data_IF_944254748819
#
_entry.id   IF_944254748819
#
_cell.length_a   1.000
_cell.length_b   1.000
_cell.length_c   1.000
_cell.angle_alpha   90.00
_cell.angle_beta   90.00
_cell.angle_gamma   90.00
#
_symmetry.space_group_name_H-M   'P 1'
#
loop_
_entity.id
_entity.type
_entity.pdbx_description
1 polymer ?
#
# COMPACT_ATOMS: atom_id res chain seq x y z
N UNK A 1 -21.06 2.66 -6.46
CA UNK A 1 -20.24 3.66 -6.86
C UNK A 1 -20.64 3.71 -8.56
N UNK A 2 -20.71 4.62 -9.30
CA UNK A 2 -20.92 4.49 -10.49
C UNK A 2 -19.75 4.21 -11.16
N UNK A 3 -19.84 3.52 -12.14
CA UNK A 3 -18.78 3.43 -12.68
C UNK A 3 -18.42 4.32 -13.86
N UNK A 4 -17.85 4.39 -13.91
CA UNK A 4 -16.48 5.32 -14.30
C UNK A 4 -16.81 4.90 -16.22
N UNK A 5 -17.56 5.47 -16.94
CA UNK A 5 -17.39 4.51 -17.90
C UNK A 5 -15.82 4.66 -19.04
N UNK A 6 -14.88 4.06 -19.74
CA UNK A 6 -14.27 4.07 -20.27
C UNK A 6 -14.14 3.46 -21.87
N UNK A 7 -15.45 4.79 -22.68
CA UNK A 7 -15.86 4.01 -24.10
C UNK A 7 -14.27 3.71 -24.69
N UNK A 8 -14.57 2.64 -25.63
CA UNK A 8 -13.64 2.36 -26.71
C UNK A 8 -13.18 3.76 -27.93
N UNK A 9 -14.07 4.54 -28.11
CA UNK A 9 -13.82 5.26 -28.89
C UNK A 9 -13.54 6.81 -28.36
N UNK A 10 -13.38 7.26 -27.08
CA UNK A 10 -12.71 8.50 -26.42
C UNK A 10 -11.48 8.44 -26.14
N UNK A 11 -10.78 9.54 -26.05
CA UNK A 11 -9.51 9.85 -26.11
C UNK A 11 -9.02 9.43 -24.89
N UNK A 12 -9.93 9.98 -24.08
CA UNK A 12 -9.07 10.17 -22.45
C UNK A 12 -9.14 8.47 -21.74
N UNK A 13 -9.73 7.44 -22.30
CA UNK A 13 -9.82 5.97 -21.90
C UNK A 13 -8.56 5.24 -22.35
N UNK A 14 -8.00 6.01 -22.98
CA UNK A 14 -6.18 5.55 -23.22
C UNK A 14 -5.19 6.35 -23.35
N UNK A 15 -3.78 5.77 -22.94
CA UNK A 15 -2.74 6.43 -22.79
C UNK A 15 -1.71 6.22 -23.61
N UNK A 16 -0.95 6.78 -23.90
CA UNK A 16 0.65 6.03 -24.68
C UNK A 16 1.79 6.36 -23.79
N UNK A 17 1.85 5.51 -23.52
CA UNK A 17 3.76 5.58 -22.75
C UNK A 17 4.54 4.93 -23.25
N UNK A 18 5.49 5.38 -23.91
CA UNK A 18 6.83 5.10 -24.61
C UNK A 18 6.09 4.83 -25.86
N UNK A 19 6.56 3.76 -26.31
CA UNK A 19 6.45 3.26 -27.86
C UNK A 19 4.89 2.32 -27.45
N UNK A 20 4.07 2.01 -26.47
CA UNK A 20 3.32 1.48 -26.30
C UNK A 20 1.96 1.99 -25.76
N UNK A 21 0.61 1.44 -26.00
CA UNK A 21 -0.56 1.76 -25.68
C UNK A 21 -1.18 1.22 -24.77
N UNK A 22 -2.39 1.81 -23.53
CA UNK A 22 -2.56 0.96 -22.43
C UNK A 22 -4.18 1.93 -22.78
N UNK A 23 -5.27 0.90 -22.53
CA UNK A 23 -6.88 1.33 -22.17
C UNK A 23 -7.00 1.17 -20.29
N UNK A 24 -7.36 2.23 -20.74
CA UNK A 24 -7.68 2.38 -18.84
C UNK A 24 -9.63 1.46 -18.86
N UNK A 25 -9.59 0.37 -18.14
CA UNK A 25 -11.12 -0.58 -18.31
C UNK A 25 -11.48 -0.62 -16.88
N UNK A 26 -12.82 -0.50 -16.12
CA UNK A 26 -13.11 -0.78 -15.38
C UNK A 26 -13.46 -2.26 -15.64
N UNK A 27 -12.81 -3.66 -14.45
CA UNK A 27 -12.36 -4.69 -14.82
C UNK A 27 -13.38 -5.20 -13.11
N UNK A 28 -14.25 -6.18 -13.87
CA UNK A 28 -15.82 -6.51 -12.68
C UNK A 28 -15.10 -7.58 -11.60
N UNK A 29 -15.11 -7.36 -9.84
CA UNK A 29 -14.34 -8.10 -8.90
C UNK A 29 -15.78 -8.93 -8.87
N UNK A 30 -15.11 -10.59 -8.56
CA UNK A 30 -16.10 -11.19 -7.61
C UNK A 30 -17.23 -10.83 -6.66
N UNK A 31 -17.27 -9.43 -6.03
CA UNK A 31 -17.94 -8.59 -5.20
C UNK A 31 -19.22 -7.74 -6.07
N UNK A 32 -18.80 -8.20 -7.49
CA UNK A 32 -19.88 -6.87 -8.31
C UNK A 32 -19.51 -5.69 -8.61
N UNK A 33 -18.10 -5.17 -7.86
CA UNK A 33 -17.24 -3.87 -7.98
C UNK A 33 -16.81 -3.71 -8.79
N UNK A 34 -15.67 -2.50 -9.33
CA UNK A 34 -14.87 -2.27 -10.30
C UNK A 34 -13.39 -1.82 -9.85
N UNK A 35 -12.60 -2.52 -10.45
CA UNK A 35 -11.50 -2.02 -10.66
C UNK A 35 -10.73 -1.54 -11.78
N UNK A 36 -10.09 -0.13 -11.84
CA UNK A 36 -9.47 0.25 -12.66
C UNK A 36 -8.08 -0.07 -12.84
N UNK A 37 -8.33 -0.55 -13.95
CA UNK A 37 -6.42 -1.53 -15.06
C UNK A 37 -6.57 -0.69 -15.71
N UNK A 38 -4.84 -0.95 -16.18
CA UNK A 38 -4.29 -0.36 -17.34
C UNK A 38 -3.90 -1.43 -17.88
N UNK A 39 -4.87 -1.78 -19.24
CA UNK A 39 -4.78 -3.01 -20.10
C UNK A 39 -3.53 -2.70 -21.09
N UNK A 40 -3.05 -3.60 -21.84
CA UNK A 40 -1.95 -3.17 -23.38
C UNK A 40 -3.29 -3.41 -24.31
N UNK A 41 -2.84 -2.45 -25.20
CA UNK A 41 -3.69 -2.34 -26.32
C UNK A 41 -2.97 -2.23 -27.42
N UNK A 42 -3.25 -2.47 -28.35
CA UNK A 42 -2.87 -2.60 -29.81
C UNK A 42 -2.81 -1.34 -30.17
N UNK A 43 -1.79 -0.59 -30.72
CA UNK A 43 -2.09 0.68 -31.87
C UNK A 43 -2.38 0.62 -33.13
N UNK A 44 -2.56 -0.65 -33.98
CA UNK A 44 -3.41 -1.18 -34.70
C UNK A 44 -5.24 -0.85 -34.65
N UNK A 45 -5.80 -1.37 -33.45
CA UNK A 45 -6.65 -1.82 -33.08
C UNK A 45 -7.13 -0.12 -32.63
N UNK A 46 -6.72 0.60 -31.81
CA UNK A 46 -7.00 2.17 -31.42
C UNK A 46 -7.08 2.84 -32.54
N UNK A 47 -6.40 2.63 -33.61
CA UNK A 47 -6.22 3.25 -35.16
C UNK A 47 -8.40 3.06 -35.73
N UNK A 48 -8.22 1.98 -35.68
CA UNK A 48 -9.69 1.31 -36.26
C UNK A 48 -10.50 1.67 -35.58
N UNK A 49 -10.60 1.72 -34.01
CA UNK A 49 -11.82 2.13 -33.17
C UNK A 49 -11.82 3.86 -32.92
N UNK A 50 -11.29 4.29 -33.18
CA UNK A 50 -10.95 6.10 -33.22
C UNK A 50 -10.83 6.78 -34.56
N UNK A 51 -11.05 7.90 -34.50
CA UNK A 51 -11.03 8.62 -35.81
C UNK A 51 -9.45 9.27 -35.85
N UNK A 52 -8.80 9.48 -36.50
CA UNK A 52 -7.69 10.28 -36.64
C UNK A 52 -7.44 11.74 -35.85
N UNK A 53 -8.38 12.64 -35.71
CA UNK A 53 -8.06 13.50 -34.75
C UNK A 53 -8.28 12.79 -33.07
N UNK A 54 -9.23 12.01 -33.25
CA UNK A 54 -9.45 11.77 -31.42
C UNK A 54 -7.86 10.81 -31.48
N UNK A 55 -7.72 9.47 -31.98
CA UNK A 55 -6.09 9.09 -32.05
C UNK A 55 -5.07 10.37 -31.94
N UNK A 56 -4.84 11.28 -32.25
CA UNK A 56 -4.04 12.47 -31.65
C UNK A 56 -3.95 12.83 -30.55
N UNK A 57 -5.06 12.67 -29.73
CA UNK A 57 -5.71 13.74 -28.60
C UNK A 57 -4.81 13.06 -27.21
N UNK A 58 -5.15 11.26 -27.31
CA UNK A 58 -4.38 10.29 -26.43
C UNK A 58 -3.33 10.89 -25.71
N UNK A 59 -3.01 11.56 -24.35
CA UNK A 59 -2.15 11.47 -23.74
C UNK A 59 -0.89 10.79 -23.71
N UNK A 60 0.26 11.71 -24.03
CA UNK A 60 1.43 10.83 -24.35
C UNK A 60 2.26 10.89 -23.09
N UNK A 61 2.92 9.66 -22.28
CA UNK A 61 4.07 9.82 -21.26
C UNK A 61 5.03 9.54 -21.59
N UNK A 62 6.50 10.05 -21.22
CA UNK A 62 7.98 9.41 -21.32
C UNK A 62 7.78 7.64 -20.33
N UNK A 63 7.07 7.22 -19.15
CA UNK A 63 7.25 6.30 -18.95
C UNK A 63 6.02 6.17 -17.52
N UNK A 64 6.36 5.27 -17.04
CA UNK A 64 5.35 5.06 -15.74
C UNK A 64 6.25 5.64 -14.43
N UNK A 65 5.76 6.49 -13.56
CA UNK A 65 6.67 6.76 -12.28
C UNK A 65 5.33 6.62 -11.01
N UNK A 66 5.97 6.36 -9.64
CA UNK A 66 5.60 6.17 -8.80
C UNK A 66 5.63 7.07 -7.51
N UNK A 67 5.02 8.28 -7.32
CA UNK A 67 5.68 9.28 -6.55
C UNK A 67 5.04 9.34 -5.49
N UNK A 68 4.59 9.02 -4.57
CA UNK A 68 3.49 9.15 -3.30
C UNK A 68 3.40 9.97 -2.75
N UNK A 69 1.92 10.48 -2.83
CA UNK A 69 1.03 11.61 -2.14
C UNK A 69 -0.19 11.27 -1.95
N UNK A 70 -0.63 11.11 -0.47
CA UNK A 70 -2.24 11.23 -0.72
C UNK A 70 -2.81 12.60 -0.73
N UNK A 71 -1.86 13.40 -0.03
CA UNK A 71 -2.77 14.93 0.30
C UNK A 71 -3.03 15.52 -1.52
N UNK A 72 -1.27 15.71 -2.01
CA UNK A 72 -1.38 16.18 -2.73
C UNK A 72 -1.27 15.40 -4.07
N UNK A 73 -1.61 14.54 -4.84
CA UNK A 73 -1.84 13.77 -5.87
C UNK A 73 -1.60 14.08 -7.38
N UNK A 74 -0.56 14.08 -7.62
CA UNK A 74 -0.08 14.22 -9.53
C UNK A 74 -0.56 12.42 -10.09
N UNK A 75 -1.88 13.06 -11.28
CA UNK A 75 -1.65 11.96 -12.15
C UNK A 75 -0.25 12.06 -13.57
N UNK A 76 0.04 13.60 -13.44
CA UNK A 76 1.06 13.50 -14.06
C UNK A 76 2.45 13.97 -13.56
N UNK A 77 3.85 13.86 -13.89
CA UNK A 77 4.71 14.26 -12.90
C UNK A 77 5.91 14.32 -13.68
N UNK A 78 5.73 15.09 -14.20
CA UNK A 78 6.45 15.70 -15.68
C UNK A 78 6.11 15.37 -17.11
N UNK A 79 6.66 14.58 -17.37
CA UNK A 79 6.22 13.69 -18.81
C UNK A 79 5.62 11.78 -18.35
N UNK A 80 5.75 12.17 -16.81
CA UNK A 80 5.40 10.70 -16.32
C UNK A 80 3.95 10.60 -16.34
N UNK A 81 3.47 9.36 -15.95
CA UNK A 81 2.24 8.93 -15.91
C UNK A 81 1.98 7.94 -14.35
N UNK A 82 1.61 8.61 -13.13
CA UNK A 82 1.90 8.37 -11.88
C UNK A 82 0.69 6.77 -11.54
N UNK A 83 1.83 6.02 -11.15
CA UNK A 83 0.49 4.68 -10.95
C UNK A 83 0.26 4.48 -9.62
N UNK A 84 0.88 5.39 -8.76
CA UNK A 84 0.56 5.77 -7.10
C UNK A 84 -1.04 6.03 -7.40
N UNK A 85 -1.97 5.23 -6.41
CA UNK A 85 -3.39 5.86 -6.40
C UNK A 85 -3.87 6.89 -5.11
N UNK A 86 -4.49 8.00 -6.06
CA UNK A 86 -5.02 8.81 -5.09
C UNK A 86 -6.11 8.15 -4.43
N UNK A 87 -6.47 8.46 -3.10
CA UNK A 87 -7.86 7.51 -2.27
C UNK A 87 -8.36 9.02 -1.23
N UNK A 88 -9.47 9.67 -1.83
CA UNK A 88 -10.02 10.54 -1.50
C UNK A 88 -11.11 10.28 -0.24
N UNK A 89 -10.40 10.39 0.72
CA UNK A 89 -11.33 11.10 2.16
C UNK A 89 -11.74 12.35 2.21
N UNK A 90 -13.43 12.23 2.53
CA UNK A 90 -14.20 13.23 3.11
C UNK A 90 -13.87 13.70 4.47
N UNK A 91 -12.74 14.36 4.67
CA UNK A 91 -12.11 14.51 5.93
C UNK A 91 -12.98 15.97 6.22
N UNK A 92 -13.37 14.86 7.87
CA UNK A 92 -14.15 16.14 8.40
C UNK A 92 -14.03 16.11 10.15
N UNK A 93 -14.59 16.30 11.44
CA UNK A 93 -14.33 16.02 12.34
C UNK A 93 -15.14 15.56 12.70
N UNK A 94 -15.49 14.12 13.66
CA UNK A 94 -15.84 13.04 14.24
C UNK A 94 -15.35 12.12 15.27
N UNK A 95 -16.64 11.19 15.75
CA UNK A 95 -15.60 10.39 17.04
C UNK A 95 -15.05 9.27 16.19
N UNK A 96 -13.46 8.41 16.97
CA UNK A 96 -13.04 7.21 16.12
C UNK A 96 -12.35 6.47 17.26
N UNK A 97 -13.74 6.51 18.31
CA UNK A 97 -13.14 5.86 19.13
C UNK A 97 -13.01 4.37 19.12
N UNK A 98 -13.88 3.85 18.55
CA UNK A 98 -13.44 2.36 17.65
C UNK A 98 -11.88 1.89 17.54
N UNK A 99 -11.55 3.05 16.22
CA UNK A 99 -9.94 3.12 15.64
C UNK A 99 -8.73 3.22 17.20
N UNK A 100 -9.45 4.13 17.90
CA UNK A 100 -8.59 4.44 19.12
C UNK A 100 -7.96 3.53 19.94
N UNK A 101 -9.40 2.99 20.27
CA UNK A 101 -9.07 1.50 21.50
C UNK A 101 -8.85 0.37 20.36
N UNK A 102 -8.84 0.19 19.23
CA UNK A 102 -8.24 -0.90 18.58
C UNK A 102 -6.76 -0.92 18.24
N UNK A 103 -6.21 0.47 18.39
CA UNK A 103 -4.67 0.78 18.45
C UNK A 103 -4.49 0.70 19.74
N UNK A 104 -5.24 1.04 20.50
CA UNK A 104 -4.49 1.04 22.34
C UNK A 104 -4.37 -0.70 22.45
N UNK A 105 -5.64 -1.96 21.66
CA UNK A 105 -5.32 -2.78 22.32
C UNK A 105 -4.41 -3.47 21.33
N UNK A 106 -4.18 -2.95 19.68
CA UNK A 106 -2.89 -3.34 18.88
C UNK A 106 -1.43 -3.18 19.82
N UNK A 107 -1.08 -1.90 19.79
CA UNK A 107 0.35 -1.78 20.59
C UNK A 107 0.02 -1.18 22.30
N UNK A 108 -0.94 -1.71 22.97
CA UNK A 108 -0.92 -1.68 24.19
C UNK A 108 0.02 -0.51 24.76
N UNK A 109 0.79 -0.97 25.88
CA UNK A 109 1.71 0.52 26.77
C UNK A 109 2.56 1.31 25.37
N UNK A 110 2.71 1.23 24.18
CA UNK A 110 3.44 1.74 22.73
C UNK A 110 2.30 2.45 21.86
N UNK A 111 1.06 2.63 22.57
CA UNK A 111 0.03 3.02 21.75
C UNK A 111 0.02 4.71 21.39
N UNK A 112 1.22 5.72 22.24
CA UNK A 112 1.03 6.57 21.39
C UNK A 112 2.66 6.40 20.04
N UNK A 113 3.49 5.70 20.06
CA UNK A 113 3.74 5.21 19.06
C UNK A 113 3.60 4.68 17.60
N UNK A 114 2.43 3.43 18.02
CA UNK A 114 1.48 3.13 17.07
C UNK A 114 0.79 4.11 16.18
N UNK A 115 -0.02 4.92 17.24
CA UNK A 115 -0.68 6.26 16.89
C UNK A 115 0.15 7.23 16.18
N UNK A 116 1.04 7.97 16.59
CA UNK A 116 2.00 8.32 15.75
C UNK A 116 2.70 7.89 14.80
N UNK A 117 3.09 6.51 13.96
CA UNK A 117 3.38 5.93 13.00
C UNK A 117 2.18 6.06 11.88
N UNK A 118 0.95 6.26 12.36
CA UNK A 118 -0.27 6.32 11.34
C UNK A 118 0.11 7.96 10.81
N UNK A 119 0.47 8.45 11.46
CA UNK A 119 0.52 10.23 10.66
C UNK A 119 1.57 9.96 9.45
N UNK A 120 2.69 9.63 9.77
CA UNK A 120 3.58 10.24 8.58
C UNK A 120 3.31 8.89 7.38
N UNK A 121 2.74 7.81 7.82
CA UNK A 121 2.11 6.81 6.87
C UNK A 121 1.31 7.18 5.50
N UNK A 122 0.43 8.26 6.35
CA UNK A 122 -0.56 9.04 5.39
C UNK A 122 0.02 10.31 4.89
N UNK A 123 0.68 11.06 5.84
CA UNK A 123 1.10 12.68 5.78
C UNK A 123 1.99 13.02 4.52
N UNK A 124 3.28 12.03 4.81
CA UNK A 124 4.55 11.77 4.45
C UNK A 124 4.83 10.18 3.72
N UNK A 125 4.38 9.95 2.77
CA UNK A 125 4.50 8.80 2.39
C UNK A 125 5.94 8.06 2.42
N UNK A 126 7.18 9.18 1.97
CA UNK A 126 8.35 8.47 1.95
C UNK A 126 8.93 8.69 2.90
N UNK A 127 8.51 8.75 4.31
CA UNK A 127 9.18 9.05 5.64
C UNK A 127 9.74 7.32 5.95
N UNK A 128 10.76 7.27 6.40
CA UNK A 128 11.26 5.86 6.84
C UNK A 128 10.37 4.98 7.94
N UNK A 129 9.93 4.24 8.35
CA UNK A 129 9.21 3.46 9.68
C UNK A 129 10.29 1.97 10.01
N UNK A 130 9.78 2.07 10.94
CA UNK A 130 10.71 0.65 11.20
C UNK A 130 9.91 -0.62 10.45
N UNK A 131 10.03 -1.66 10.50
CA UNK A 131 9.40 -3.22 10.00
C UNK A 131 8.35 -3.65 11.11
N UNK A 132 7.23 -3.16 11.08
CA UNK A 132 6.24 -3.51 12.08
C UNK A 132 5.95 -4.87 12.07
N UNK A 133 6.21 -5.51 13.05
CA UNK A 133 5.81 -6.97 13.35
C UNK A 133 4.91 -7.15 14.48
N UNK A 134 3.90 -7.95 13.82
CA UNK A 134 2.97 -8.41 14.87
C UNK A 134 2.37 -9.72 15.05
N UNK A 135 3.29 -10.29 16.14
CA UNK A 135 2.81 -11.22 16.94
C UNK A 135 1.95 -11.95 17.56
N UNK A 136 1.68 -12.76 17.34
CA UNK A 136 0.74 -13.95 18.64
C UNK A 136 0.87 -15.33 18.90
N UNK A 137 0.61 -15.85 19.74
CA UNK A 137 0.54 -17.50 19.66
C UNK A 137 -1.21 -17.91 19.68
N UNK A 138 -1.99 -17.15 19.98
CA UNK A 138 -3.73 -17.56 20.18
C UNK A 138 -4.06 -17.33 18.94
N UNK A 139 -5.10 -18.06 18.33
CA UNK A 139 -5.57 -18.06 16.96
C UNK A 139 -6.40 -16.97 17.41
N UNK A 140 -7.66 -16.28 16.31
CA UNK A 140 -8.76 -15.39 17.02
C UNK A 140 -8.01 -13.99 17.48
N UNK A 141 -6.98 -13.44 17.40
CA UNK A 141 -6.61 -12.12 17.63
C UNK A 141 -6.68 -11.40 16.33
N UNK A 142 -6.99 -9.89 16.78
CA UNK A 142 -7.66 -9.10 16.13
C UNK A 142 -6.64 -8.36 14.58
N UNK A 143 -5.35 -9.21 14.20
CA UNK A 143 -4.73 -9.11 13.76
C UNK A 143 -4.71 -9.08 11.98
N UNK A 144 -5.46 -9.98 11.68
CA UNK A 144 -6.22 -9.58 10.49
C UNK A 144 -6.89 -8.46 10.17
N UNK A 145 -7.53 -8.15 11.19
CA UNK A 145 -8.12 -6.79 11.22
C UNK A 145 -7.56 -5.88 11.23
N UNK A 146 -6.56 -5.59 11.69
CA UNK A 146 -5.25 -4.10 11.47
C UNK A 146 -4.67 -4.50 10.28
N UNK A 147 -4.42 -5.25 9.46
CA UNK A 147 -4.14 -5.56 7.91
C UNK A 147 -5.19 -5.05 6.99
N UNK A 148 -6.31 -5.12 7.85
CA UNK A 148 -7.75 -4.80 6.91
C UNK A 148 -8.00 -3.56 7.12
N UNK A 149 -7.23 -3.00 8.24
CA UNK A 149 -7.79 -1.33 8.55
C UNK A 149 -6.64 -0.51 7.42
N UNK A 150 -5.62 -0.99 7.77
CA UNK A 150 -4.68 -0.79 6.35
C UNK A 150 -4.89 -0.60 5.53
N UNK A 151 -5.75 -2.13 4.81
CA UNK A 151 -6.40 -1.87 3.69
C UNK A 151 -6.88 -0.81 3.01
N UNK A 152 -8.36 -0.87 4.16
CA UNK A 152 -9.18 0.22 4.02
C UNK A 152 -8.89 1.62 4.27
N UNK A 153 -7.37 1.61 4.53
CA UNK A 153 -7.04 3.38 4.37
C UNK A 153 -6.47 3.52 3.22
N UNK A 154 -5.56 2.90 2.88
CA UNK A 154 -4.40 2.68 1.90
C UNK A 154 -4.59 1.70 0.04
N UNK A 155 -5.32 1.20 0.28
CA UNK A 155 -6.51 0.49 -0.77
C UNK A 155 -5.02 0.14 -1.83
N UNK A 156 -5.47 0.26 -2.88
CA UNK A 156 -4.30 0.20 -3.57
C UNK A 156 -2.79 0.24 -3.86
N UNK A 157 -2.62 1.35 -2.99
CA UNK A 157 -1.35 0.92 -2.46
C UNK A 157 -0.61 0.54 -1.57
N UNK A 158 -1.40 -0.85 -0.86
CA UNK A 158 -0.86 -1.79 -0.41
C UNK A 158 -1.52 -3.15 -0.87
N UNK A 159 -0.25 -4.10 -0.56
CA UNK A 159 -0.30 -5.26 -1.01
C UNK A 159 -0.04 -6.51 0.30
N UNK A 160 -0.73 -7.60 -0.28
CA UNK A 160 -0.58 -9.03 0.60
C UNK A 160 0.66 -9.13 -0.10
N UNK A 161 1.87 -10.05 0.49
CA UNK A 161 2.78 -10.44 -0.16
C UNK A 161 2.98 -11.76 0.84
N UNK A 162 3.29 -12.74 -0.21
CA UNK A 162 3.55 -14.33 0.43
C UNK A 162 4.88 -14.82 0.92
N UNK A 163 5.22 -15.03 2.00
CA UNK A 163 6.97 -15.62 2.52
C UNK A 163 7.79 -16.09 0.90
N UNK A 164 7.28 -16.27 -0.17
CA UNK A 164 7.94 -17.14 -1.69
C UNK A 164 8.33 -15.86 -2.24
N UNK A 165 7.47 -14.74 -2.22
CA UNK A 165 7.95 -13.42 -2.40
C UNK A 165 8.87 -12.66 -2.42
N UNK A 166 9.20 -13.17 -1.36
CA UNK A 166 10.46 -12.19 -0.94
C UNK A 166 11.76 -13.25 -1.58
N UNK A 167 11.38 -14.70 -1.66
CA UNK A 167 12.30 -15.88 -2.30
C UNK A 167 12.97 -15.24 -3.53
N UNK A 168 11.69 -14.85 -4.45
CA UNK A 168 11.91 -14.54 -5.83
C UNK A 168 12.56 -13.24 -6.25
N UNK A 169 13.79 -13.82 -7.00
CA UNK A 169 14.47 -12.46 -8.05
C UNK A 169 13.34 -11.50 -8.54
N UNK A 170 12.23 -11.72 -8.85
CA UNK A 170 10.73 -10.52 -8.98
C UNK A 170 10.01 -10.50 -8.48
N UNK A 171 10.21 -9.23 -8.33
CA UNK A 171 9.94 -8.32 -7.43
C UNK A 171 9.33 -6.87 -7.80
N UNK A 172 9.04 -6.53 -8.88
CA UNK A 172 8.22 -5.34 -9.55
C UNK A 172 6.69 -5.17 -8.55
N UNK A 173 6.56 -6.22 -8.48
CA UNK A 173 4.29 -6.08 -8.19
C UNK A 173 4.70 -5.36 -6.49
N UNK A 174 5.67 -5.53 -5.90
CA UNK A 174 5.40 -5.38 -4.62
C UNK A 174 6.84 -3.94 -4.14
N UNK A 175 7.59 -3.98 -5.17
CA UNK A 175 8.78 -2.67 -4.93
C UNK A 175 7.94 -1.41 -5.08
N UNK A 176 6.96 -1.41 -5.51
CA UNK A 176 6.11 0.39 -5.68
C UNK A 176 4.59 0.22 -4.99
N UNK A 177 4.86 -0.59 -3.74
CA UNK A 177 4.10 -0.46 -2.59
C UNK A 177 4.29 0.66 -1.84
N UNK A 178 3.13 1.37 -0.75
CA UNK A 178 4.01 1.93 0.33
C UNK A 178 3.71 1.30 1.40
N UNK A 179 2.78 -0.09 1.35
CA UNK A 179 2.57 -1.15 2.41
C UNK A 179 2.89 -2.31 2.20
N UNK A 180 3.74 -3.23 2.28
CA UNK A 180 3.85 -4.63 1.72
C UNK A 180 3.57 -5.58 3.29
N UNK A 181 2.66 -5.91 3.16
CA UNK A 181 1.82 -6.67 4.31
C UNK A 181 1.84 -8.35 3.92
N UNK A 182 2.37 -9.10 4.98
CA UNK A 182 3.07 -10.74 5.02
C UNK A 182 2.27 -11.04 6.51
N UNK A 183 1.09 -11.73 5.52
CA UNK A 183 0.49 -12.77 6.69
C UNK A 183 1.26 -14.07 6.43
N UNK A 184 1.18 -14.87 8.06
CA UNK A 184 1.57 -15.74 8.53
C UNK A 184 3.20 -15.83 7.92
N UNK A 185 4.10 -14.47 8.53
CA UNK A 185 5.30 -14.76 8.54
C UNK A 185 5.83 -16.03 8.87
N UNK A 186 7.14 -16.78 8.21
CA UNK A 186 8.03 -17.90 8.10
C UNK A 186 9.22 -17.43 7.34
N UNK A 187 9.76 -16.91 8.02
CA UNK A 187 11.62 -16.59 7.57
C UNK A 187 12.41 -16.82 7.89
N UNK A 188 12.78 -18.16 8.05
CA UNK A 188 13.66 -18.92 8.56
C UNK A 188 14.84 -18.49 8.18
N UNK A 189 15.16 -18.11 7.29
CA UNK A 189 16.19 -17.39 7.09
C UNK A 189 17.10 -16.29 6.88
N UNK A 190 18.43 -16.52 7.40
CA UNK A 190 18.97 -15.30 7.67
C UNK A 190 19.03 -14.22 6.59
N UNK A 191 19.04 -14.26 5.26
CA UNK A 191 18.85 -13.40 3.68
C UNK A 191 17.49 -12.77 3.70
N UNK A 192 16.27 -13.56 4.34
CA UNK A 192 15.46 -13.14 4.16
C UNK A 192 15.16 -11.45 5.45
N UNK A 193 15.74 -12.08 6.02
CA UNK A 193 15.08 -11.22 7.00
C UNK A 193 16.36 -9.70 6.78
N UNK A 194 17.62 -10.52 6.56
CA UNK A 194 18.67 -9.42 6.27
C UNK A 194 18.21 -8.20 4.50
N UNK A 195 17.08 -8.88 3.72
CA UNK A 195 16.54 -8.29 2.43
C UNK A 195 15.62 -7.22 3.01
N UNK A 196 14.61 -7.78 3.80
CA UNK A 196 13.84 -6.75 4.39
C UNK A 196 14.43 -5.51 5.27
N UNK A 197 15.57 -5.34 5.76
CA UNK A 197 16.25 -4.59 6.99
C UNK A 197 17.12 -3.74 5.45
N UNK A 198 17.48 -4.23 4.48
CA UNK A 198 18.42 -3.45 3.89
C UNK A 198 16.66 -2.39 2.77
N UNK A 199 16.15 -2.93 2.64
CA UNK A 199 14.86 -2.34 1.76
C UNK A 199 14.19 -1.39 3.10
N UNK A 200 13.92 -1.59 4.04
CA UNK A 200 13.65 -0.20 5.08
C UNK A 200 13.80 0.39 4.86
N UNK A 201 15.72 0.98 5.12
CA UNK A 201 16.14 1.91 4.73
C UNK A 201 16.97 2.48 3.57
N UNK A 202 16.64 1.66 2.43
CA UNK A 202 17.20 1.85 1.40
C UNK A 202 16.21 2.97 0.75
N UNK A 203 17.15 3.74 -0.07
CA UNK A 203 16.53 5.16 -0.56
C UNK A 203 16.55 4.24 -2.22
N UNK A 204 17.10 3.07 -2.53
CA UNK A 204 16.81 2.64 -3.82
C UNK A 204 17.00 1.28 -4.01
N UNK A 205 16.24 0.91 -4.46
CA UNK A 205 16.25 -0.86 -4.87
C UNK A 205 16.22 -0.62 -6.36
N UNK A 206 17.10 -2.23 -6.70
CA UNK A 206 16.39 -2.97 -7.70
C UNK A 206 15.29 -3.75 -8.19
N UNK A 207 14.54 -3.21 -9.39
CA UNK A 207 13.32 -3.74 -9.46
C UNK A 207 13.24 -4.63 -10.86
N UNK A 208 13.12 -5.98 -10.95
CA UNK A 208 12.93 -6.76 -11.54
C UNK A 208 11.50 -7.67 -11.68
N UNK A 209 11.27 -7.73 -13.13
CA UNK A 209 10.17 -8.72 -13.96
C UNK A 209 10.33 -9.18 -15.31
N UNK A 210 9.34 -10.37 -14.95
CA UNK A 210 9.79 -11.23 -16.03
C UNK A 210 10.13 -10.74 -17.52
N UNK A 211 10.94 -11.06 -18.29
CA UNK A 211 11.12 -10.78 -19.54
C UNK A 211 11.38 -9.30 -19.68
N UNK A 212 12.23 -8.47 -18.67
CA UNK A 212 12.46 -7.24 -19.04
C UNK A 212 13.44 -6.93 -17.79
N UNK A 213 14.01 -5.70 -18.72
CA UNK A 213 14.96 -5.03 -18.17
C UNK A 213 15.16 -4.71 -16.34
N UNK A 214 16.22 -5.06 -15.53
CA UNK A 214 16.32 -4.18 -14.07
C UNK A 214 16.29 -3.37 -14.07
N UNK A 215 15.77 -2.87 -13.33
CA UNK A 215 15.50 -1.07 -13.54
C UNK A 215 15.88 -0.95 -11.94
N UNK A 216 16.38 0.45 -11.06
CA UNK A 216 17.01 0.79 -10.01
C UNK A 216 15.70 2.18 -10.06
N UNK A 217 15.04 2.02 -8.91
CA UNK A 217 13.92 2.41 -8.50
C UNK A 217 13.86 3.33 -7.26
N UNK A 218 13.40 4.08 -6.68
CA UNK A 218 13.32 4.71 -5.81
C UNK A 218 12.64 3.85 -4.76
N UNK A 219 12.48 3.44 -3.82
CA UNK A 219 12.28 2.76 -2.75
C UNK A 219 11.53 3.23 -1.16
N UNK A 220 10.01 2.99 -1.15
CA UNK A 220 9.49 4.27 0.00
C UNK A 220 8.43 2.89 0.79
N UNK A 221 8.55 1.67 0.29
CA UNK A 221 7.69 0.59 1.13
C UNK A 221 7.79 0.51 2.59
N UNK A 222 7.11 0.15 3.00
CA UNK A 222 6.89 -0.20 4.32
C UNK A 222 6.38 -1.64 4.26
N UNK A 223 7.24 -2.00 5.32
CA UNK A 223 6.64 -3.64 6.16
C UNK A 223 6.03 -4.02 7.36
N UNK A 224 4.66 -4.45 7.16
CA UNK A 224 4.17 -5.06 8.09
C UNK A 224 4.22 -6.70 8.27
N UNK A 225 4.78 -7.20 8.73
CA UNK A 225 4.76 -8.51 9.09
C UNK A 225 3.81 -9.40 10.40
N UNK A 226 3.62 -10.33 9.98
CA UNK A 226 2.38 -10.80 10.84
C UNK A 226 2.58 -12.20 10.70
N UNK A 227 2.78 -12.49 12.09
CA UNK A 227 2.94 -13.76 12.57
C UNK A 227 2.22 -14.83 13.81
N UNK A 228 1.78 -16.19 13.49
CA UNK A 228 1.18 -16.76 14.11
C UNK A 228 2.32 -17.45 15.80
N UNK A 229 3.39 -17.57 15.01
CA UNK A 229 4.75 -18.13 15.75
C UNK A 229 5.21 -16.89 16.50
N UNK A 230 5.15 -17.18 17.48
CA UNK A 230 5.58 -15.91 18.63
C UNK A 230 7.57 -16.00 18.80
N UNK A 231 8.02 -16.99 18.35
CA UNK A 231 9.65 -17.26 18.64
C UNK A 231 10.57 -17.43 17.37
N UNK A 232 9.47 -18.04 16.38
CA UNK A 232 10.78 -18.19 14.71
C UNK A 232 10.10 -17.86 13.67
N UNK A 233 9.19 -16.65 13.33
CA UNK A 233 8.71 -16.03 12.82
C UNK A 233 9.55 -15.31 11.17
N UNK A 234 10.83 -15.49 12.55
CA UNK A 234 11.61 -14.45 11.33
C UNK A 234 12.89 -14.27 11.74
N UNK A 235 14.34 -14.51 11.40
CA UNK A 235 15.79 -14.29 12.16
C UNK A 235 16.13 -12.99 12.10
N UNK A 236 16.20 -12.30 13.39
CA UNK A 236 16.69 -10.97 13.97
C UNK A 236 17.71 -10.96 14.55
N UNK A 237 18.89 -10.17 14.39
CA UNK A 237 19.81 -10.16 15.29
C UNK A 237 19.45 -9.05 16.66
N UNK A 238 19.86 -9.85 17.99
CA UNK A 238 19.78 -9.05 19.05
C UNK A 238 20.08 -7.60 18.95
N UNK A 239 20.73 -7.34 18.50
CA UNK A 239 21.42 -5.57 18.24
C UNK A 239 20.27 -4.71 16.96
N UNK A 240 19.51 -5.72 16.80
CA UNK A 240 18.74 -5.10 15.49
C UNK A 240 17.80 -4.37 15.95
N UNK A 241 17.91 -2.98 15.67
CA UNK A 241 16.64 -1.98 16.32
C UNK A 241 15.40 -1.39 15.14
N UNK A 242 15.42 -1.95 14.12
CA UNK A 242 14.58 -1.47 12.54
C UNK A 242 13.70 -2.43 12.26
N UNK A 243 13.41 -3.56 13.88
CA UNK A 243 12.33 -4.39 14.02
C UNK A 243 11.94 -3.95 14.79
N UNK A 244 10.61 -3.79 14.77
CA UNK A 244 9.26 -3.03 15.70
C UNK A 244 8.43 -4.04 16.14
N UNK A 245 8.76 -5.07 16.86
CA UNK A 245 8.24 -6.26 17.26
C UNK A 245 7.25 -6.05 18.17
N UNK A 246 5.53 -6.26 18.70
CA UNK A 246 4.36 -6.31 18.79
C UNK A 246 3.61 -7.76 19.27
N UNK A 247 3.90 -7.81 20.50
CA UNK A 247 2.90 -9.21 20.68
C UNK A 247 1.31 -8.48 21.22
N UNK A 248 0.39 -8.90 20.40
CA UNK A 248 -1.28 -8.49 20.24
C UNK A 248 -1.48 -9.76 21.53
N UNK A 249 -1.89 -8.53 22.66
CA UNK A 249 -3.01 -9.53 24.04
C UNK A 249 -4.50 -10.35 22.75
N UNK A 250 -4.80 -10.90 23.25
CA UNK A 250 -6.30 -11.20 23.24
C UNK A 250 -7.50 -10.04 22.93
N UNK A 251 -8.24 -9.84 22.83
CA UNK A 251 -8.99 -8.92 22.59
C UNK A 251 -9.57 -9.95 23.88
N UNK A 252 -10.42 -8.80 24.72
CA UNK A 252 -11.55 -9.60 26.25
C UNK A 252 -13.10 -9.32 25.27
N UNK A 253 -13.13 -8.76 24.19
CA UNK A 253 -14.28 -8.76 23.88
C UNK A 253 -14.64 -8.91 22.49
N UNK A 254 -15.42 -9.37 21.99
CA UNK A 254 -15.51 -9.99 20.00
C UNK A 254 -16.87 -9.09 19.64
N UNK A 255 -16.28 -7.64 19.05
CA UNK A 255 -17.14 -7.12 18.29
C UNK A 255 -17.10 -7.34 16.73
N UNK A 256 -18.30 -8.09 16.07
CA UNK A 256 -17.95 -8.54 14.92
C UNK A 256 -18.23 -7.80 13.76
N UNK A 257 -18.66 -6.35 13.83
CA UNK A 257 -18.90 -5.62 12.90
C UNK A 257 -17.43 -4.20 13.20
N UNK A 258 -16.79 -4.27 13.77
CA UNK A 258 -15.18 -3.66 14.51
C UNK A 258 -14.86 -2.95 13.28
N UNK A 259 -14.66 -3.54 12.18
CA UNK A 259 -14.21 -3.27 10.87
C UNK A 259 -15.09 -2.47 10.40
N UNK A 260 -15.98 -2.91 10.41
CA UNK A 260 -16.97 -1.55 9.34
C UNK A 260 -17.35 -0.51 10.19
N UNK A 261 -17.33 -0.50 11.57
CA UNK A 261 -17.34 0.76 12.62
C UNK A 261 -16.26 1.39 12.18
N UNK A 262 -14.83 0.17 12.18
CA UNK A 262 -13.26 1.47 12.07
C UNK A 262 -13.84 2.40 10.73
N UNK A 263 -14.23 1.65 9.61
CA UNK A 263 -14.39 1.56 8.22
C UNK A 263 -15.19 3.65 8.16
N UNK A 264 -16.29 3.76 8.94
CA UNK A 264 -16.81 4.74 9.14
C UNK A 264 -16.00 5.69 9.93
N UNK A 265 -14.86 5.74 10.48
CA UNK A 265 -14.37 6.32 11.57
C UNK A 265 -13.26 7.27 10.39
N UNK A 266 -12.42 5.90 9.91
CA UNK A 266 -11.47 6.34 9.16
C UNK A 266 -11.39 8.37 8.75
N UNK A 267 -12.07 8.51 7.58
CA UNK A 267 -12.27 9.82 7.78
C UNK A 267 -12.28 10.88 9.12
N UNK A 268 -12.59 10.61 10.18
CA UNK A 268 -12.82 11.61 11.17
C UNK A 268 -11.04 11.83 11.75
N UNK A 269 -10.15 10.36 11.63
CA UNK A 269 -8.93 9.55 11.95
C UNK A 269 -8.17 10.69 10.98
N UNK A 270 -8.09 10.26 9.92
CA UNK A 270 -6.98 11.02 8.99
C UNK A 270 -7.71 12.91 9.14
N UNK A 271 -8.86 13.13 9.14
CA UNK A 271 -8.39 14.46 9.50
C UNK A 271 -8.28 14.97 11.38
N UNK A 272 -7.61 14.30 12.07
CA UNK A 272 -7.19 14.16 13.31
C UNK A 272 -6.08 14.23 13.34
N UNK A 273 -4.98 13.63 12.35
CA UNK A 273 -3.66 13.25 11.65
C UNK A 273 -3.47 14.57 11.30
N UNK A 274 -4.20 14.68 10.44
CA UNK A 274 -3.30 15.76 9.52
C UNK A 274 -3.27 17.72 10.44
N UNK A 275 -4.08 17.98 11.77
CA UNK A 275 -4.11 18.96 12.30
C UNK A 275 -3.30 18.56 13.33
N UNK A 276 -3.06 17.87 14.35
CA UNK A 276 -2.18 17.29 15.52
C UNK A 276 -0.40 17.29 14.54
N UNK A 277 0.20 17.74 15.63
CA UNK A 277 1.73 17.36 15.35
C UNK A 277 2.17 16.04 16.28
N UNK A 278 2.71 15.47 15.40
CA UNK A 278 3.57 14.27 16.06
C UNK A 278 4.39 14.49 16.89
N UNK A 279 4.05 13.63 17.89
CA UNK A 279 4.70 14.36 19.24
C UNK A 279 6.14 13.05 19.39
N UNK A 280 6.55 12.39 19.06
CA UNK A 280 6.95 11.06 19.63
C UNK A 280 7.84 10.14 18.52
N UNK A 281 7.83 10.63 17.25
CA UNK A 281 8.41 10.46 16.06
C UNK A 281 9.86 11.25 15.81
N UNK A 282 10.19 12.26 16.52
CA UNK A 282 11.19 12.79 16.58
C UNK A 282 12.17 13.02 17.44
N UNK A 283 12.86 11.87 17.44
CA UNK A 283 14.21 11.43 18.65
C UNK A 283 14.83 10.22 16.99
#
# INVERSE_FOLDING_TARGET
MSVTNFPLNAPNSYIRVQTNYYKKCPQPTIQGEYIEVWMPWSAEMLKQDMSRGAFKRNPKFDGFSFVPSHLNYQETVGSFYNLYQPREWKLEPGSRQNILEFLRHTFNEQYELGFDCMQPLYSKPTQKLPVLCLVSRERKTCKSTFLNLLKLIFEKNMTFSRNSDFRSQFNSDWMNMLIIAVDEVLLDRREDSEKIKNLSTARTSKSEAKNKDVKKIEFFGKFVLYSNNGENFIVIDPTETRYWIRKIPVPTSKNIRLLKDMEKEIPYLLHHLLKEPYQFLIR
#
